data_IF_251610300304
#
_entry.id   IF_251610300304
#
_cell.length_a   1.000
_cell.length_b   1.000
_cell.length_c   1.000
_cell.angle_alpha   90.00
_cell.angle_beta   90.00
_cell.angle_gamma   90.00
#
_symmetry.space_group_name_H-M   'P 1'
#
loop_
_entity.id
_entity.type
_entity.pdbx_description
1 polymer ?
#
# COMPACT_ATOMS: atom_id res chain seq x y z
N UNK A 1 -1.64 34.60 -50.57
CA UNK A 1 -2.48 34.37 -49.44
C UNK A 1 -3.15 33.67 -50.00
N UNK A 2 -3.84 32.17 -49.14
CA UNK A 2 -4.50 31.07 -49.47
C UNK A 2 -4.19 29.75 -49.05
N UNK A 3 -4.80 29.70 -47.31
CA UNK A 3 -5.15 28.67 -47.25
C UNK A 3 -5.16 27.59 -47.54
N UNK A 4 -4.62 26.18 -47.67
CA UNK A 4 -5.40 25.03 -47.20
C UNK A 4 -5.14 24.28 -45.78
N UNK A 5 -6.63 24.61 -45.73
CA UNK A 5 -7.30 23.61 -44.63
C UNK A 5 -6.88 21.91 -45.42
N UNK A 6 -6.24 20.96 -44.30
CA UNK A 6 -6.24 19.77 -45.01
C UNK A 6 -7.20 19.34 -43.53
N UNK A 7 -9.00 19.00 -43.84
CA UNK A 7 -9.46 17.93 -43.01
C UNK A 7 -9.12 16.71 -43.33
N UNK A 8 -8.98 16.35 -41.63
CA UNK A 8 -8.97 14.93 -41.24
C UNK A 8 -9.90 14.09 -41.02
N UNK A 9 -10.27 13.65 -42.34
CA UNK A 9 -11.20 12.88 -42.06
C UNK A 9 -11.25 11.69 -41.34
N UNK A 10 -12.03 10.82 -39.81
CA UNK A 10 -11.74 9.70 -39.07
C UNK A 10 -13.29 9.05 -39.91
N UNK A 11 -12.74 8.24 -40.96
CA UNK A 11 -13.26 7.40 -41.51
C UNK A 11 -14.02 5.68 -40.08
N UNK A 12 -15.26 6.12 -40.09
CA UNK A 12 -15.79 4.76 -39.08
C UNK A 12 -15.14 3.46 -40.28
N UNK A 13 -15.01 2.74 -39.71
CA UNK A 13 -15.18 1.15 -40.27
C UNK A 13 -15.89 0.26 -39.24
N UNK A 14 -16.99 0.03 -39.47
CA UNK A 14 -18.19 -1.04 -38.82
C UNK A 14 -17.63 -2.15 -39.36
N UNK A 15 -17.25 -3.06 -38.56
CA UNK A 15 -17.39 -4.48 -39.26
C UNK A 15 -18.02 -5.43 -38.37
N UNK A 16 -19.23 -5.86 -38.33
CA UNK A 16 -20.12 -6.67 -37.70
C UNK A 16 -19.71 -8.24 -37.93
N UNK A 17 -18.88 -9.08 -37.47
CA UNK A 17 -18.54 -10.41 -37.44
C UNK A 17 -19.26 -10.76 -35.88
N UNK A 18 -20.80 -11.55 -36.09
CA UNK A 18 -21.39 -12.14 -34.83
C UNK A 18 -20.76 -13.10 -33.94
N UNK A 19 -20.49 -12.79 -32.96
CA UNK A 19 -20.10 -14.09 -31.84
C UNK A 19 -21.16 -13.77 -30.57
N UNK A 20 -21.70 -15.19 -30.66
CA UNK A 20 -23.06 -15.26 -29.52
C UNK A 20 -22.29 -14.41 -28.37
N UNK A 21 -22.70 -13.66 -27.96
CA UNK A 21 -22.14 -12.85 -26.41
C UNK A 21 -22.71 -13.94 -25.77
N UNK A 22 -22.67 -15.51 -25.19
CA UNK A 22 -22.69 -15.31 -23.75
C UNK A 22 -22.29 -14.54 -22.76
N UNK A 23 -23.09 -13.95 -22.08
CA UNK A 23 -23.15 -12.87 -20.85
C UNK A 23 -22.37 -13.18 -20.00
N UNK A 24 -21.19 -13.77 -19.78
CA UNK A 24 -20.50 -14.02 -18.61
C UNK A 24 -20.37 -12.33 -18.07
N UNK A 25 -21.49 -12.11 -16.96
CA UNK A 25 -20.71 -11.38 -15.97
C UNK A 25 -19.50 -11.55 -15.47
N UNK A 26 -18.23 -11.14 -15.72
CA UNK A 26 -17.10 -11.59 -14.74
C UNK A 26 -17.28 -9.59 -13.87
N UNK A 27 -17.86 -10.08 -12.72
CA UNK A 27 -17.55 -9.00 -11.77
C UNK A 27 -15.76 -8.93 -11.62
N UNK A 28 -15.46 -7.50 -11.96
CA UNK A 28 -14.05 -6.82 -11.91
C UNK A 28 -13.92 -6.48 -10.41
N UNK A 29 -13.16 -7.28 -9.10
CA UNK A 29 -13.06 -6.30 -8.35
C UNK A 29 -13.74 -6.71 -6.86
N UNK A 30 -14.10 -7.72 -6.16
CA UNK A 30 -14.68 -8.19 -5.05
C UNK A 30 -13.57 -8.74 -4.32
N UNK A 31 -12.30 -8.11 -4.50
CA UNK A 31 -11.23 -8.53 -3.37
C UNK A 31 -10.46 -7.31 -2.68
N UNK A 32 -11.06 -6.63 -1.91
CA UNK A 32 -10.66 -5.91 -0.64
C UNK A 32 -10.09 -6.79 0.11
N UNK A 33 -8.97 -6.38 0.69
CA UNK A 33 -8.01 -7.52 1.68
C UNK A 33 -6.40 -6.74 1.63
N UNK A 34 -6.67 -5.93 2.93
CA UNK A 34 -5.78 -5.02 3.35
C UNK A 34 -6.48 -3.20 3.70
N UNK A 35 -6.13 -2.71 5.01
CA UNK A 35 -6.29 -1.59 5.86
C UNK A 35 -4.86 -1.23 5.17
N UNK A 36 -3.88 -1.53 4.65
CA UNK A 36 -2.67 -1.52 4.57
C UNK A 36 -1.77 -2.17 3.67
N UNK A 37 -1.31 -2.03 2.46
CA UNK A 37 -0.41 -2.83 2.09
C UNK A 37 1.15 -2.93 1.96
N UNK A 38 1.85 -3.26 2.50
CA UNK A 38 3.53 -2.88 2.06
C UNK A 38 4.33 -3.86 1.48
N UNK A 39 4.98 -3.05 0.37
CA UNK A 39 6.01 -3.49 -0.41
C UNK A 39 7.38 -3.13 -0.32
N UNK A 40 8.25 -4.08 0.47
CA UNK A 40 9.73 -3.92 0.62
C UNK A 40 10.45 -4.04 -0.31
N UNK A 41 10.30 -4.35 -1.68
CA UNK A 41 11.12 -4.43 -2.52
C UNK A 41 12.66 -5.10 -2.21
N UNK A 42 12.57 -6.25 -1.47
CA UNK A 42 13.70 -7.18 -1.30
C UNK A 42 14.25 -7.99 -2.04
N UNK A 43 13.16 -8.68 -2.63
CA UNK A 43 12.68 -9.95 -3.82
C UNK A 43 11.42 -9.53 -4.39
N UNK A 44 11.49 -10.16 -6.07
CA UNK A 44 10.39 -10.65 -6.30
C UNK A 44 9.37 -11.39 -5.68
N UNK A 45 8.09 -10.89 -5.63
CA UNK A 45 7.33 -11.74 -4.71
C UNK A 45 6.23 -12.07 -6.09
N UNK A 46 6.22 -12.89 -6.89
CA UNK A 46 5.37 -13.55 -7.89
C UNK A 46 4.06 -13.85 -7.64
N UNK A 47 3.89 -13.74 -6.36
CA UNK A 47 2.34 -13.89 -5.62
C UNK A 47 1.36 -12.48 -5.77
N UNK A 48 2.47 -11.50 -5.84
CA UNK A 48 1.79 -10.05 -5.64
C UNK A 48 2.07 -9.33 -6.87
N UNK A 49 2.68 -9.49 -7.56
CA UNK A 49 3.47 -8.92 -8.80
C UNK A 49 3.79 -9.49 -10.30
N UNK A 50 3.62 -8.80 -11.21
CA UNK A 50 4.37 -9.36 -12.63
C UNK A 50 5.02 -8.04 -12.46
N UNK A 51 6.34 -8.69 -14.02
CA UNK A 51 6.89 -7.95 -14.83
C UNK A 51 6.43 -7.82 -16.37
N UNK A 52 5.90 -7.32 -16.85
CA UNK A 52 5.90 -7.10 -18.08
C UNK A 52 6.53 -7.54 -19.22
N UNK A 53 6.05 -7.66 -20.82
CA UNK A 53 7.10 -8.49 -21.59
C UNK A 53 6.60 -8.11 -22.85
N UNK A 54 5.76 -6.65 -23.05
CA UNK A 54 4.52 -6.23 -23.89
C UNK A 54 5.71 -5.03 -24.25
N UNK A 55 5.12 -4.11 -25.34
CA UNK A 55 5.16 -3.26 -25.85
C UNK A 55 3.95 -1.81 -25.15
N UNK A 56 4.25 -1.10 -24.80
CA UNK A 56 2.97 0.02 -25.08
C UNK A 56 2.67 0.52 -26.31
N UNK A 57 3.47 0.61 -27.24
CA UNK A 57 3.84 1.60 -28.25
C UNK A 57 4.00 2.80 -28.15
N UNK A 58 3.37 3.94 -29.55
CA UNK A 58 3.12 4.77 -29.31
C UNK A 58 4.42 5.67 -28.67
N UNK A 59 4.52 6.67 -27.88
CA UNK A 59 5.63 7.02 -27.29
C UNK A 59 6.67 6.51 -26.11
N UNK A 60 6.13 5.19 -26.04
CA UNK A 60 6.82 4.75 -25.24
C UNK A 60 7.85 3.40 -26.17
N UNK A 61 9.70 4.74 -26.10
CA UNK A 61 10.01 4.13 -27.27
C UNK A 61 11.31 2.84 -26.45
N UNK A 62 10.21 1.92 -26.02
CA UNK A 62 10.78 0.50 -25.83
C UNK A 62 9.74 -0.84 -25.50
N UNK A 63 10.65 -2.06 -26.09
CA UNK A 63 9.43 -3.29 -25.39
C UNK A 63 10.07 -3.46 -23.51
N UNK A 64 8.97 -3.72 -22.72
CA UNK A 64 9.02 -4.09 -21.40
C UNK A 64 9.67 -5.52 -21.24
N UNK A 65 10.30 -5.67 -20.20
CA UNK A 65 11.62 -6.45 -20.02
C UNK A 65 11.44 -7.12 -18.67
N UNK A 66 11.31 -8.43 -18.22
CA UNK A 66 11.59 -8.75 -17.06
C UNK A 66 12.82 -9.01 -16.83
N UNK A 67 13.88 -9.03 -17.33
CA UNK A 67 15.27 -8.85 -17.57
C UNK A 67 15.61 -7.30 -17.02
N UNK A 68 14.80 -6.25 -16.86
CA UNK A 68 15.12 -5.03 -16.64
C UNK A 68 14.62 -4.58 -15.73
N UNK A 69 13.97 -5.64 -14.89
CA UNK A 69 13.56 -5.86 -13.28
C UNK A 69 14.31 -6.56 -12.32
N UNK A 70 15.34 -5.67 -11.34
CA UNK A 70 16.22 -6.72 -10.81
C UNK A 70 16.39 -6.17 -9.03
N UNK A 71 16.51 -7.61 -8.60
CA UNK A 71 16.06 -6.88 -6.73
C UNK A 71 17.53 -7.16 -6.22
N UNK A 72 17.98 -6.07 -5.52
CA UNK A 72 19.52 -5.96 -5.10
C UNK A 72 19.49 -5.20 -3.80
N UNK A 73 20.32 -5.59 -2.94
CA UNK A 73 20.83 -4.71 -1.46
C UNK A 73 19.11 -4.05 -0.60
N UNK A 74 17.86 -4.90 -1.16
CA UNK A 74 16.64 -4.35 -0.10
C UNK A 74 16.06 -3.56 -0.68
N UNK A 75 16.64 -3.29 -2.75
CA UNK A 75 15.48 -2.37 -3.24
C UNK A 75 15.61 -2.90 -4.43
N UNK A 76 14.24 -2.60 -5.69
CA UNK A 76 13.79 -2.86 -6.69
C UNK A 76 14.43 -2.12 -7.30
N UNK A 77 14.92 -2.42 -8.67
CA UNK A 77 15.62 -1.64 -9.75
C UNK A 77 14.95 -1.67 -11.15
N UNK A 78 14.92 -1.14 -11.31
CA UNK A 78 14.23 -0.74 -12.60
C UNK A 78 15.34 -0.02 -14.27
N UNK A 79 15.47 -0.60 -15.27
CA UNK A 79 16.64 -0.45 -16.11
C UNK A 79 16.14 -0.17 -17.33
N UNK A 80 16.74 0.84 -18.39
CA UNK A 80 16.89 1.45 -19.76
C UNK A 80 18.08 0.60 -20.58
N UNK A 81 17.54 -0.71 -21.24
CA UNK A 81 18.96 -0.83 -21.91
C UNK A 81 18.57 -1.13 -23.20
N UNK A 82 19.41 -1.77 -24.06
CA UNK A 82 19.24 -1.82 -25.80
C UNK A 82 19.59 -2.83 -26.19
N UNK A 83 18.59 -4.37 -26.62
CA UNK A 83 18.76 -5.13 -27.89
C UNK A 83 18.98 -4.99 -29.05
N UNK A 84 19.28 -5.96 -29.50
CA UNK A 84 19.00 -6.43 -31.26
C UNK A 84 17.27 -5.81 -31.88
N UNK A 85 16.50 -5.59 -30.99
CA UNK A 85 15.36 -4.90 -31.26
C UNK A 85 15.00 -3.50 -31.25
N UNK A 86 16.03 -3.17 -30.40
CA UNK A 86 15.96 -1.53 -29.68
C UNK A 86 15.66 -1.48 -28.51
N UNK A 87 15.39 -0.15 -27.73
CA UNK A 87 15.67 -0.38 -26.51
C UNK A 87 14.68 -0.69 -25.66
N UNK A 88 14.94 -1.13 -24.24
CA UNK A 88 13.85 -2.20 -23.57
C UNK A 88 14.13 -1.77 -22.33
N UNK A 89 12.71 -1.51 -21.83
CA UNK A 89 12.37 -0.98 -20.19
C UNK A 89 12.33 -2.20 -18.98
N UNK A 90 12.00 -1.21 -18.18
CA UNK A 90 11.29 -2.69 -16.80
C UNK A 90 9.84 -2.16 -16.29
N UNK A 91 8.92 -2.43 -16.33
CA UNK A 91 8.09 -2.19 -15.80
C UNK A 91 7.12 -3.71 -14.47
N UNK A 92 7.01 -2.98 -13.63
CA UNK A 92 6.29 -4.17 -12.60
C UNK A 92 5.17 -3.37 -11.93
N UNK A 93 4.61 -4.20 -11.42
CA UNK A 93 3.22 -3.88 -11.61
C UNK A 93 2.22 -4.78 -10.46
N UNK A 94 1.26 -4.49 -9.83
CA UNK A 94 0.67 -5.34 -8.60
C UNK A 94 -0.51 -5.96 -9.41
N UNK A 95 -0.44 -7.16 -9.10
CA UNK A 95 -1.80 -8.12 -9.62
C UNK A 95 -3.39 -7.35 -8.94
N UNK A 96 -2.63 -6.76 -7.44
CA UNK A 96 -4.40 -6.38 -6.83
C UNK A 96 -4.83 -4.90 -7.47
N UNK A 97 -5.62 -4.62 -7.62
CA UNK A 97 -5.99 -3.47 -7.69
C UNK A 97 -6.42 -2.65 -6.34
N UNK A 98 -6.61 -1.22 -6.01
CA UNK A 98 -6.53 -0.24 -5.39
C UNK A 98 -7.35 0.45 -5.22
N UNK A 99 -8.21 0.88 -4.29
CA UNK A 99 -9.44 2.12 -4.39
C UNK A 99 -8.66 2.92 -3.41
N UNK A 100 -9.71 4.27 -3.17
CA UNK A 100 -9.34 5.45 -2.18
C UNK A 100 -8.24 5.15 -1.28
N UNK A 101 -7.50 5.82 -1.23
CA UNK A 101 -6.28 5.61 0.06
C UNK A 101 -5.16 6.48 -0.27
N UNK A 102 -4.02 6.29 0.66
CA UNK A 102 -3.04 7.00 0.52
C UNK A 102 -2.05 6.06 -0.36
N UNK A 103 -1.57 6.26 -1.14
CA UNK A 103 -0.43 5.59 -1.84
C UNK A 103 1.08 6.37 -1.83
N UNK A 104 2.42 5.40 -1.66
CA UNK A 104 3.43 5.83 -1.24
C UNK A 104 4.64 5.15 -1.65
N UNK A 105 5.50 5.60 -2.25
CA UNK A 105 6.50 5.22 -2.71
C UNK A 105 7.89 5.86 -1.97
N UNK A 106 9.01 5.24 -1.72
CA UNK A 106 10.84 5.29 -1.51
C UNK A 106 11.27 5.22 -2.84
N UNK A 107 11.53 6.29 -3.55
CA UNK A 107 12.42 6.30 -4.92
C UNK A 107 13.54 7.28 -5.48
N UNK A 108 14.43 7.06 -5.97
CA UNK A 108 15.49 7.44 -7.16
C UNK A 108 15.28 7.64 -8.51
N UNK A 109 14.44 8.46 -8.99
CA UNK A 109 14.68 8.53 -10.48
C UNK A 109 15.46 8.58 -11.29
N UNK A 110 15.74 7.92 -12.47
CA UNK A 110 16.71 8.20 -13.63
C UNK A 110 16.78 9.73 -14.11
N UNK A 111 18.41 10.17 -13.53
CA UNK A 111 18.62 11.64 -14.40
C UNK A 111 19.16 11.29 -16.05
N UNK A 112 18.71 11.84 -16.82
CA UNK A 112 18.94 11.65 -18.53
C UNK A 112 17.80 12.27 -19.21
N UNK A 113 18.09 12.93 -20.36
CA UNK A 113 17.25 14.07 -21.09
C UNK A 113 16.42 12.64 -21.70
N UNK A 114 15.26 12.85 -22.45
CA UNK A 114 14.23 11.90 -22.96
C UNK A 114 13.90 10.64 -22.20
N UNK A 115 13.76 10.54 -20.75
CA UNK A 115 13.33 9.71 -19.92
C UNK A 115 12.63 9.93 -19.40
N UNK A 116 11.53 8.74 -18.38
CA UNK A 116 10.70 8.98 -17.22
C UNK A 116 10.93 7.51 -16.25
N UNK A 117 10.98 8.30 -15.28
CA UNK A 117 10.48 7.40 -13.81
C UNK A 117 9.22 7.53 -13.72
N UNK A 118 8.54 6.32 -12.73
CA UNK A 118 6.84 6.92 -12.78
C UNK A 118 6.79 5.65 -11.59
N UNK A 119 6.23 6.23 -10.58
CA UNK A 119 5.12 5.22 -10.26
C UNK A 119 3.50 5.82 -9.68
N UNK A 120 2.93 4.69 -10.68
CA UNK A 120 1.30 5.46 -10.68
C UNK A 120 0.30 4.63 -10.52
N UNK A 121 -1.49 4.87 -10.63
CA UNK A 121 -2.04 3.42 -10.64
C UNK A 121 -2.57 3.60 -11.76
N UNK A 122 -3.17 2.61 -12.25
CA UNK A 122 -3.74 2.53 -13.53
C UNK A 122 -4.66 1.27 -13.72
N UNK A 123 -6.12 1.41 -14.25
CA UNK A 123 -6.72 0.61 -14.88
C UNK A 123 -7.54 1.00 -16.52
N UNK A 124 -7.74 0.44 -17.07
CA UNK A 124 -8.13 0.44 -18.23
C UNK A 124 -9.12 -0.64 -19.54
N UNK A 125 -8.52 -0.28 -20.28
CA UNK A 125 -9.80 -1.27 -21.94
C UNK A 125 -8.51 -2.56 -21.19
N UNK A 126 -7.48 -2.89 -21.34
CA UNK A 126 -6.40 -4.04 -20.81
C UNK A 126 -7.45 -4.88 -19.95
N UNK A 127 -7.99 -4.02 -19.11
CA UNK A 127 -8.87 -4.74 -17.53
C UNK A 127 -10.30 -5.13 -17.57
N UNK A 128 -10.82 -4.63 -18.77
CA UNK A 128 -12.10 -4.49 -18.96
C UNK A 128 -12.53 -3.18 -18.66
N UNK A 129 -12.50 -2.50 -18.30
CA UNK A 129 -12.27 -0.91 -18.02
C UNK A 129 -12.05 0.58 -18.64
N UNK A 130 -12.72 1.83 -17.78
CA UNK A 130 -12.75 2.71 -18.30
C UNK A 130 -11.00 2.96 -17.94
N UNK A 131 -9.86 4.41 -18.36
CA UNK A 131 -8.77 4.27 -18.00
C UNK A 131 -8.90 5.33 -16.90
N UNK A 132 -8.98 4.80 -15.90
CA UNK A 132 -8.75 5.49 -14.63
C UNK A 132 -7.27 5.26 -14.35
N UNK A 133 -6.53 6.88 -13.93
CA UNK A 133 -5.08 6.91 -14.04
C UNK A 133 -4.77 8.17 -13.00
N UNK A 134 -3.56 7.54 -12.28
CA UNK A 134 -2.75 8.57 -11.35
C UNK A 134 -0.96 8.68 -11.41
N UNK A 135 -0.57 10.08 -11.38
CA UNK A 135 0.56 9.55 -11.74
C UNK A 135 1.43 10.18 -11.24
N UNK A 136 2.66 10.12 -10.73
CA UNK A 136 3.91 10.68 -10.32
C UNK A 136 5.01 10.36 -11.21
N UNK A 137 5.45 11.00 -11.72
CA UNK A 137 6.42 11.52 -12.92
C UNK A 137 7.70 12.21 -12.96
N UNK A 138 9.31 11.35 -13.07
CA UNK A 138 10.31 12.33 -13.04
C UNK A 138 10.39 12.06 -14.61
N UNK A 139 10.31 13.72 -15.19
CA UNK A 139 11.19 13.90 -16.52
C UNK A 139 12.76 13.96 -16.15
N UNK A 140 13.09 13.15 -16.66
CA UNK A 140 14.81 12.52 -16.36
C UNK A 140 16.03 13.85 -16.84
N UNK A 141 15.10 14.71 -17.98
CA UNK A 141 15.91 15.89 -18.10
C UNK A 141 16.17 17.19 -17.07
N UNK A 142 15.23 16.86 -16.17
CA UNK A 142 15.20 17.98 -14.90
C UNK A 142 14.73 17.00 -13.67
N UNK A 143 15.41 16.35 -13.00
CA UNK A 143 15.16 15.57 -12.14
C UNK A 143 15.19 16.67 -10.51
N UNK A 144 14.99 17.88 -10.53
CA UNK A 144 14.95 18.67 -9.49
C UNK A 144 13.42 19.22 -9.41
N UNK A 145 12.76 18.71 -10.95
CA UNK A 145 11.35 18.59 -10.56
C UNK A 145 10.40 17.15 -10.73
N UNK A 146 8.97 17.45 -9.94
CA UNK A 146 8.16 16.17 -10.59
C UNK A 146 7.11 16.48 -11.00
N UNK A 147 6.28 15.72 -11.93
CA UNK A 147 5.30 15.96 -12.53
C UNK A 147 4.07 15.61 -11.83
N UNK A 148 3.25 15.72 -11.70
CA UNK A 148 1.81 15.08 -11.27
C UNK A 148 0.85 14.44 -12.88
N UNK A 149 -0.14 13.90 -12.64
CA UNK A 149 -0.84 14.27 -13.42
C UNK A 149 -2.19 12.83 -12.96
N UNK A 150 -3.29 13.26 -13.64
CA UNK A 150 -4.26 12.41 -13.52
C UNK A 150 -5.28 11.52 -15.04
N UNK A 151 -5.51 10.52 -15.31
CA UNK A 151 -6.63 10.41 -16.27
C UNK A 151 -7.94 9.74 -15.66
N UNK A 152 -9.12 10.39 -15.83
CA UNK A 152 -10.18 10.28 -16.26
C UNK A 152 -11.15 9.69 -16.87
N UNK A 153 -12.02 8.45 -17.16
CA UNK A 153 -12.19 7.95 -18.61
C UNK A 153 -11.34 7.93 -19.51
N UNK A 154 -10.03 8.41 -19.73
CA UNK A 154 -9.36 8.49 -20.70
C UNK A 154 -8.97 10.11 -20.75
N UNK A 155 -9.37 11.06 -20.02
CA UNK A 155 -9.17 12.37 -20.31
C UNK A 155 -8.01 12.83 -18.89
N UNK A 156 -6.58 13.32 -19.89
CA UNK A 156 -6.06 13.56 -18.86
C UNK A 156 -5.78 15.57 -19.21
N UNK A 157 -4.72 15.93 -19.88
CA UNK A 157 -4.16 17.07 -19.79
C UNK A 157 -4.46 17.54 -18.23
N UNK A 158 -3.81 16.94 -17.30
CA UNK A 158 -3.87 17.42 -15.65
C UNK A 158 -2.77 17.70 -15.14
N UNK A 159 -1.40 17.99 -15.85
CA UNK A 159 0.05 17.77 -16.05
C UNK A 159 -0.14 18.86 -14.96
N UNK A 160 0.85 19.18 -13.61
CA UNK A 160 1.55 19.75 -12.47
C UNK A 160 2.63 19.66 -12.36
N UNK A 161 3.55 20.59 -12.82
CA UNK A 161 5.53 20.03 -12.73
C UNK A 161 5.44 21.43 -11.32
N UNK A 162 5.85 20.47 -10.05
CA UNK A 162 6.51 20.94 -8.90
C UNK A 162 7.71 21.03 -9.19
N UNK A 163 8.20 22.49 -8.83
CA UNK A 163 9.63 22.16 -7.93
C UNK A 163 9.63 21.65 -6.45
N UNK A 164 10.87 20.61 -6.54
CA UNK A 164 11.30 19.79 -5.31
C UNK A 164 12.18 20.76 -4.47
N UNK A 165 13.42 21.78 -4.77
CA UNK A 165 13.94 22.18 -4.30
C UNK A 165 15.35 21.47 -3.71
N UNK A 166 15.64 20.12 -4.01
CA UNK A 166 16.03 19.33 -3.86
C UNK A 166 16.66 18.30 -5.56
N UNK A 167 17.40 17.78 -5.94
CA UNK A 167 17.58 17.09 -7.23
C UNK A 167 17.05 15.23 -6.52
N UNK A 168 16.05 14.95 -7.29
CA UNK A 168 15.49 13.45 -6.97
C UNK A 168 16.32 12.19 -6.93
N UNK A 169 17.52 12.32 -8.55
CA UNK A 169 17.97 11.57 -8.38
C UNK A 169 19.66 11.18 -8.10
N UNK A 170 19.81 12.28 -6.76
CA UNK A 170 20.79 11.88 -5.87
C UNK A 170 20.57 11.01 -4.14
N UNK A 171 19.15 10.87 -3.89
CA UNK A 171 18.49 10.70 -2.81
C UNK A 171 17.58 10.04 -3.03
N UNK A 172 17.36 8.83 -1.91
CA UNK A 172 15.97 8.36 -1.48
C UNK A 172 14.89 9.56 -1.41
N UNK A 173 13.76 9.53 -1.55
CA UNK A 173 12.85 10.75 -1.00
C UNK A 173 11.63 10.12 -1.43
N UNK A 174 10.95 9.90 -0.21
CA UNK A 174 9.53 9.48 -0.21
C UNK A 174 8.16 10.39 -1.08
N UNK A 175 7.65 9.66 -1.97
CA UNK A 175 6.05 10.34 -3.01
C UNK A 175 5.21 10.03 -2.29
N UNK A 176 4.04 10.45 -2.83
CA UNK A 176 2.94 9.92 -2.82
C UNK A 176 1.67 10.72 -3.21
N UNK A 177 0.45 9.72 -3.24
CA UNK A 177 -0.49 10.84 -3.73
C UNK A 177 -1.94 9.84 -2.73
N UNK A 178 -2.85 10.86 -2.00
CA UNK A 178 -3.63 10.89 -1.14
C UNK A 178 -5.08 10.76 -2.23
N UNK A 179 -5.59 9.59 -2.60
CA UNK A 179 -6.80 9.16 -3.55
C UNK A 179 -8.38 9.25 -2.43
N UNK A 180 -8.82 10.38 -3.04
CA UNK A 180 -10.57 10.80 -2.52
C UNK A 180 -11.24 10.75 -3.25
N UNK A 181 -12.58 10.37 -3.06
CA UNK A 181 -13.38 10.58 -4.18
C UNK A 181 -14.13 11.97 -4.51
N UNK A 182 -13.62 13.23 -4.54
CA UNK A 182 -13.47 14.58 -4.48
C UNK A 182 -12.13 15.19 -4.19
N UNK A 183 -11.11 14.51 -4.16
CA UNK A 183 -9.97 15.18 -4.54
C UNK A 183 -8.40 14.10 -4.69
N UNK A 184 -7.31 14.68 -5.23
CA UNK A 184 -5.99 14.20 -5.52
C UNK A 184 -5.41 14.49 -4.77
N UNK A 185 -4.46 14.56 -3.55
CA UNK A 185 -3.49 15.53 -2.64
C UNK A 185 -2.22 14.94 -2.91
N UNK A 186 -1.41 15.08 -3.84
CA UNK A 186 0.18 14.77 -3.50
C UNK A 186 0.83 15.09 -2.72
N UNK A 187 2.23 14.48 -2.53
CA UNK A 187 3.08 14.51 -1.18
C UNK A 187 4.41 14.08 -1.47
N UNK A 188 5.10 15.01 -1.11
CA UNK A 188 6.57 14.97 -0.90
C UNK A 188 7.12 14.80 0.12
N UNK A 189 8.11 13.76 0.67
CA UNK A 189 8.41 13.89 2.13
C UNK A 189 7.33 14.14 3.26
N UNK A 190 6.66 13.56 3.24
CA UNK A 190 4.90 13.86 3.90
C UNK A 190 4.39 15.43 3.95
N UNK A 191 5.03 15.78 2.85
CA UNK A 191 4.35 17.00 2.46
C UNK A 191 3.46 17.15 1.47
N UNK A 192 2.47 17.94 1.78
CA UNK A 192 1.50 17.87 0.86
C UNK A 192 2.05 18.98 0.22
N UNK A 193 1.66 19.20 -1.19
CA UNK A 193 2.02 20.20 -2.32
C UNK A 193 1.48 20.60 -4.13
N UNK A 194 0.41 19.56 -3.33
CA UNK A 194 -0.11 20.14 -4.46
C UNK A 194 -1.95 19.12 -4.45
N UNK A 195 -2.91 19.52 -4.76
CA UNK A 195 -4.47 18.92 -4.71
C UNK A 195 -5.17 19.36 -6.09
N UNK A 196 -5.70 18.26 -6.55
CA UNK A 196 -6.54 18.13 -7.94
C UNK A 196 -8.33 18.09 -7.00
N UNK A 197 -9.01 18.33 -7.81
CA UNK A 197 -10.13 18.41 -7.41
C UNK A 197 -11.59 17.89 -8.60
N UNK A 198 -11.04 18.12 -9.31
CA UNK A 198 -11.96 18.21 -10.68
C UNK A 198 -11.73 16.69 -11.48
N UNK A 199 -12.91 16.30 -11.85
CA UNK A 199 -13.08 15.20 -12.60
C UNK A 199 -11.93 14.35 -12.36
N UNK A 200 -12.23 13.85 -10.79
CA UNK A 200 -11.50 12.44 -10.19
C UNK A 200 -10.85 11.11 -10.32
N UNK A 201 -10.34 10.28 -10.94
CA UNK A 201 -10.87 9.08 -11.04
C UNK A 201 -11.39 8.42 -9.73
N UNK A 202 -12.65 7.38 -10.35
CA UNK A 202 -12.80 6.48 -8.90
C UNK A 202 -12.99 4.83 -9.33
N UNK A 203 -12.19 4.31 -10.34
CA UNK A 203 -12.08 2.97 -10.57
C UNK A 203 -10.65 2.51 -9.70
N UNK A 204 -10.91 1.47 -9.33
CA UNK A 204 -9.74 0.79 -8.83
C UNK A 204 -7.72 0.40 -9.79
N UNK A 205 -7.25 0.60 -9.25
CA UNK A 205 -6.29 0.40 -10.48
C UNK A 205 -5.40 -0.27 -9.98
N UNK A 206 -4.40 -0.98 -10.73
CA UNK A 206 -3.13 -1.42 -10.18
C UNK A 206 -2.01 -0.47 -9.86
N UNK A 207 -1.56 -0.37 -8.90
CA UNK A 207 0.42 0.08 -8.75
C UNK A 207 0.47 -0.11 -9.76
N UNK A 208 1.91 0.52 -9.93
CA UNK A 208 3.06 0.48 -11.73
C UNK A 208 3.47 1.04 -11.28
N UNK A 209 5.13 0.59 -11.66
CA UNK A 209 6.42 1.53 -11.90
C UNK A 209 6.89 1.08 -13.36
N UNK A 210 7.36 1.92 -13.69
CA UNK A 210 8.38 1.60 -15.36
C UNK A 210 9.30 3.53 -15.56
N UNK A 211 10.22 2.22 -16.15
CA UNK A 211 11.28 3.52 -16.78
C UNK A 211 11.24 3.08 -18.08
N UNK A 212 11.47 4.32 -18.91
CA UNK A 212 11.25 3.99 -20.73
C UNK A 212 12.00 5.31 -21.09
N UNK A 213 12.48 5.48 -22.30
CA UNK A 213 13.24 6.32 -23.33
C UNK A 213 11.82 6.71 -24.06
N UNK A 214 11.39 8.08 -24.46
CA UNK A 214 10.39 8.68 -25.61
C UNK A 214 10.96 8.73 -26.30
N UNK A 215 9.87 8.78 -27.17
CA UNK A 215 10.21 8.96 -29.16
C UNK A 215 8.69 9.55 -29.39
N UNK A 216 8.82 10.90 -30.52
CA UNK A 216 7.77 11.64 -30.72
C UNK A 216 7.22 12.88 -29.76
N UNK A 217 8.36 12.79 -28.89
CA UNK A 217 7.89 13.40 -27.22
C UNK A 217 8.72 14.66 -27.01
N UNK A 218 9.49 15.40 -27.92
CA UNK A 218 10.94 15.62 -27.65
C UNK A 218 10.40 17.64 -26.83
N UNK A 219 9.07 17.96 -27.41
CA UNK A 219 8.49 19.05 -26.81
C UNK A 219 8.54 18.82 -25.15
N UNK A 220 8.46 17.67 -25.19
CA UNK A 220 7.91 17.31 -23.23
C UNK A 220 9.61 16.79 -22.40
N UNK A 221 9.53 15.49 -23.66
CA UNK A 221 10.80 14.88 -22.52
C UNK A 221 12.47 15.39 -23.06
N UNK A 222 12.40 16.00 -23.80
CA UNK A 222 13.46 16.52 -24.41
C UNK A 222 14.15 14.81 -25.47
N UNK A 223 14.98 15.70 -26.91
CA UNK A 223 15.24 14.13 -27.10
C UNK A 223 15.91 13.22 -26.29
N UNK A 224 16.30 11.86 -26.21
CA UNK A 224 16.65 10.82 -25.86
C UNK A 224 18.08 10.60 -26.40
N UNK A 225 19.14 10.59 -25.78
CA UNK A 225 20.56 10.58 -26.57
C UNK A 225 21.11 8.92 -26.39
N UNK A 226 20.14 8.26 -26.39
CA UNK A 226 20.53 7.15 -26.65
C UNK A 226 21.38 6.01 -24.99
N UNK A 227 21.36 6.62 -24.26
CA UNK A 227 22.34 6.26 -22.83
C UNK A 227 21.69 4.89 -22.50
N UNK A 228 22.40 3.51 -22.06
CA UNK A 228 21.63 2.93 -21.80
C UNK A 228 22.35 2.37 -20.29
N UNK A 229 21.93 1.50 -19.62
CA UNK A 229 22.68 1.48 -18.04
C UNK A 229 22.21 2.09 -16.97
N UNK A 230 20.74 2.28 -17.78
CA UNK A 230 20.60 3.34 -16.44
C UNK A 230 19.11 3.15 -16.12
N UNK A 231 19.07 3.16 -14.48
CA UNK A 231 18.48 2.78 -13.60
C UNK A 231 17.51 3.94 -12.77
N UNK A 232 16.56 3.89 -12.33
CA UNK A 232 15.70 4.00 -11.28
C UNK A 232 16.19 3.04 -10.10
N UNK A 233 15.38 3.26 -9.11
CA UNK A 233 15.59 2.30 -7.27
C UNK A 233 14.27 2.66 -6.82
N UNK A 234 13.65 1.68 -6.62
CA UNK A 234 12.79 2.04 -5.57
C UNK A 234 13.11 1.17 -4.10
N UNK A 235 12.92 1.51 -2.55
CA UNK A 235 13.18 0.88 -1.88
C UNK A 235 11.95 0.10 -1.46
N UNK A 236 10.68 0.95 -0.69
CA UNK A 236 9.21 0.60 -1.37
C UNK A 236 8.04 0.99 -1.75
N UNK A 237 7.06 0.82 -1.25
CA UNK A 237 6.12 1.32 -1.65
C UNK A 237 4.70 1.11 -0.75
N UNK A 238 3.74 1.70 -0.50
CA UNK A 238 2.64 1.44 0.35
C UNK A 238 1.50 1.89 -0.01
N UNK A 239 0.49 1.03 0.29
CA UNK A 239 -0.77 1.58 0.02
C UNK A 239 -1.77 1.36 1.72
N UNK A 240 -2.21 2.56 1.81
CA UNK A 240 -3.40 2.79 2.93
C UNK A 240 -4.35 3.30 2.49
N UNK A 241 -5.55 2.36 2.98
CA UNK A 241 -7.21 2.41 2.77
C UNK A 241 -7.55 3.46 3.85
N UNK A 242 -8.38 4.30 3.76
CA UNK A 242 -9.04 5.07 4.01
C UNK A 242 -10.14 4.37 5.61
N UNK A 243 -9.93 4.76 6.76
CA UNK A 243 -10.29 4.13 7.46
C UNK A 243 -11.73 4.39 7.86
N UNK A 244 -12.80 3.55 7.85
CA UNK A 244 -14.17 3.18 7.54
C UNK A 244 -14.72 2.71 6.20
N UNK A 245 -13.94 2.76 4.92
CA UNK A 245 -14.50 1.97 3.71
C UNK A 245 -14.44 0.25 3.99
N UNK A 246 -15.58 -0.22 4.88
CA UNK A 246 -16.29 -1.10 5.21
C UNK A 246 -17.88 -1.17 4.32
N UNK A 247 -17.56 -1.92 2.58
CA UNK A 247 -18.41 -1.95 2.15
C UNK A 247 -19.62 -2.99 3.07
N UNK A 248 -20.54 -2.53 3.33
CA UNK A 248 -21.94 -3.10 4.04
C UNK A 248 -23.13 -3.54 2.50
N UNK A 249 -22.07 -4.39 1.80
CA UNK A 249 -23.12 -4.85 0.90
C UNK A 249 -23.76 -6.30 1.41
N UNK A 250 -24.18 -6.14 2.89
CA UNK A 250 -25.22 -7.29 2.68
C UNK A 250 -26.17 -7.82 1.55
N UNK A 251 -26.04 -8.72 0.78
CA UNK A 251 -27.20 -9.19 0.07
C UNK A 251 -28.15 -9.58 0.76
N UNK A 252 -29.13 -8.35 0.69
CA UNK A 252 -30.32 -8.76 1.17
C UNK A 252 -31.10 -9.35 -0.10
N UNK A 253 -30.32 -10.91 -0.49
CA UNK A 253 -31.70 -11.58 -1.33
C UNK A 253 -32.89 -12.29 -0.34
N UNK A 254 -33.92 -11.05 -0.55
CA UNK A 254 -34.93 -10.95 -0.04
C UNK A 254 -35.85 -11.82 -1.60
N UNK A 255 -35.38 -12.87 -1.49
CA UNK A 255 -36.46 -13.87 -3.13
C UNK A 255 -38.12 -13.58 -2.04
N UNK A 256 -38.36 -12.82 -2.85
CA UNK A 256 -40.12 -13.23 -2.94
C UNK A 256 -40.34 -14.14 -3.11
N UNK A 257 -40.84 -15.04 -2.41
CA UNK A 257 -42.19 -16.10 -2.69
C UNK A 257 -42.88 -15.69 -2.04
N UNK A 258 -44.02 -15.54 -3.38
CA UNK A 258 -45.09 -15.26 -3.14
C UNK A 258 -45.95 -17.01 -2.71
N UNK A 259 -46.36 -16.58 -1.65
CA UNK A 259 -47.57 -17.79 -1.63
C UNK A 259 -48.57 -17.21 -0.38
N UNK A 260 -49.37 -16.71 -1.25
CA UNK A 260 -51.21 -16.56 -0.56
C UNK A 260 -51.59 -17.50 0.42
N UNK A 261 -51.94 -17.07 1.89
CA UNK A 261 -53.20 -17.23 2.42
C UNK A 261 -53.59 -16.49 3.25
N UNK A 262 -55.23 -16.66 3.48
CA UNK A 262 -55.73 -15.35 4.46
C UNK A 262 -55.73 -15.51 5.39
N UNK A 263 -55.84 -14.62 6.67
CA UNK A 263 -56.94 -14.62 7.74
C UNK A 263 -56.72 -13.21 8.62
N UNK A 264 -57.95 -12.83 8.62
CA UNK A 264 -57.92 -11.81 10.21
C UNK A 264 -57.63 -11.89 11.42
N UNK A 265 -56.86 -10.96 11.99
CA UNK A 265 -57.82 -10.05 12.94
C UNK A 265 -56.97 -9.58 14.25
N UNK A 266 -57.46 -8.28 14.66
CA UNK A 266 -57.98 -7.74 15.76
C UNK A 266 -56.36 -7.67 16.89
N UNK A 267 -55.50 -6.36 16.89
CA UNK A 267 -55.79 -5.73 18.30
C UNK A 267 -54.77 -5.95 19.50
N UNK A 268 -53.93 -5.42 19.81
CA UNK A 268 -53.82 -5.21 21.30
C UNK A 268 -52.35 -4.93 21.91
N UNK A 269 -52.10 -3.89 22.92
CA UNK A 269 -50.64 -3.96 23.90
C UNK A 269 -50.44 -4.57 24.14
N UNK A 270 -49.17 -4.69 24.72
CA UNK A 270 -48.59 -4.22 26.11
C UNK A 270 -47.27 -5.03 26.52
N UNK A 271 -46.48 -4.25 26.63
CA UNK A 271 -45.25 -4.87 28.09
C UNK A 271 -44.52 -5.91 28.30
N UNK A 272 -43.15 -6.10 27.99
CA UNK A 272 -42.74 -7.34 28.64
C UNK A 272 -42.69 -8.09 30.24
N UNK A 273 -42.46 -9.45 30.37
CA UNK A 273 -41.01 -9.44 30.94
C UNK A 273 -40.52 -10.91 30.46
N UNK A 274 -38.88 -10.91 30.58
CA UNK A 274 -37.94 -12.33 30.66
C UNK A 274 -38.33 -13.46 31.38
N UNK A 275 -38.30 -14.76 31.49
CA UNK A 275 -36.63 -14.89 31.22
C UNK A 275 -36.39 -16.20 30.16
N UNK A 276 -34.88 -16.36 30.20
CA UNK A 276 -33.90 -17.21 30.43
C UNK A 276 -33.86 -18.49 29.26
N UNK A 277 -32.60 -18.11 28.80
CA UNK A 277 -32.28 -19.78 27.68
C UNK A 277 -32.57 -20.80 27.37
N UNK A 278 -31.75 -20.94 25.90
CA UNK A 278 -31.43 -21.63 24.99
C UNK A 278 -30.25 -21.47 23.69
N UNK A 279 -29.39 -21.64 23.59
CA UNK A 279 -28.34 -22.00 23.15
C UNK A 279 -28.59 -21.62 21.09
N UNK A 280 -28.30 -21.21 20.60
CA UNK A 280 -27.06 -21.45 19.87
C UNK A 280 -25.59 -21.03 19.72
N UNK A 281 -24.08 -20.65 19.80
CA UNK A 281 -22.88 -20.64 19.74
C UNK A 281 -22.90 -19.32 18.32
N UNK A 282 -22.37 -18.61 18.60
CA UNK A 282 -21.09 -18.58 17.51
C UNK A 282 -22.06 -16.65 17.79
N UNK A 283 -21.15 -15.45 18.50
CA UNK A 283 -20.89 -13.90 18.11
C UNK A 283 -20.09 -13.42 19.19
N UNK A 284 -18.89 -13.32 19.52
CA UNK A 284 -18.35 -12.74 20.03
C UNK A 284 -17.44 -11.36 19.87
N UNK A 285 -18.75 -10.67 18.82
CA UNK A 285 -17.68 -9.26 18.44
C UNK A 285 -18.52 -8.38 19.46
N UNK A 286 -18.29 -7.69 20.74
CA UNK A 286 -18.73 -7.44 21.74
C UNK A 286 -17.67 -6.91 22.57
N UNK A 287 -16.20 -6.09 22.38
CA UNK A 287 -15.59 -5.93 23.10
C UNK A 287 -14.99 -4.31 22.01
N UNK A 288 -15.08 -3.33 22.41
CA UNK A 288 -13.73 -2.22 21.96
C UNK A 288 -12.76 -2.10 22.09
N UNK A 289 -12.47 -3.36 21.48
CA UNK A 289 -11.12 -3.82 21.06
C UNK A 289 -10.53 -3.28 19.59
N UNK A 290 -9.77 -2.79 19.21
CA UNK A 290 -9.14 -2.35 18.15
C UNK A 290 -8.66 -3.42 16.97
N UNK A 291 -8.47 -4.70 18.00
CA UNK A 291 -7.63 -5.89 17.32
C UNK A 291 -8.61 -6.75 17.48
N UNK A 292 -8.76 -8.07 16.52
CA UNK A 292 -9.15 -9.36 16.87
C UNK A 292 -8.37 -9.84 17.10
N UNK A 293 -8.23 -10.75 18.15
CA UNK A 293 -8.00 -11.53 19.27
C UNK A 293 -7.28 -12.64 18.36
N UNK A 294 -8.56 -12.85 17.53
CA UNK A 294 -8.04 -14.63 16.40
C UNK A 294 -7.11 -14.20 15.59
N UNK A 295 -6.96 -12.92 14.93
CA UNK A 295 -6.11 -12.53 14.00
C UNK A 295 -5.04 -12.35 14.22
N UNK A 296 -3.72 -12.74 13.60
CA UNK A 296 -2.15 -12.70 13.75
C UNK A 296 -1.97 -11.31 12.83
N UNK A 297 -0.97 -10.26 13.24
CA UNK A 297 -0.66 -9.11 13.16
C UNK A 297 0.95 -9.16 12.90
N UNK A 298 1.15 -8.18 11.73
CA UNK A 298 2.63 -8.00 11.23
C UNK A 298 3.10 -6.49 12.14
N UNK A 299 3.81 -6.28 12.75
CA UNK A 299 4.12 -5.10 13.13
C UNK A 299 5.49 -4.42 12.10
N UNK A 300 5.03 -3.09 11.34
CA UNK A 300 6.10 -2.56 9.96
C UNK A 300 6.31 -1.55 11.11
N UNK A 301 7.46 -1.35 11.40
CA UNK A 301 8.32 -0.15 11.71
C UNK A 301 8.43 1.43 10.48
N UNK A 302 7.58 2.66 11.14
CA UNK A 302 7.67 2.89 9.76
C UNK A 302 8.63 4.05 9.73
N UNK A 303 9.55 4.12 10.57
CA UNK A 303 10.94 4.98 10.15
C UNK A 303 11.96 3.39 9.17
N UNK A 304 12.48 2.81 9.31
CA UNK A 304 12.62 1.98 8.53
C UNK A 304 12.28 0.52 7.65
N UNK A 305 10.58 0.42 7.74
CA UNK A 305 10.02 -0.50 7.13
C UNK A 305 10.06 -1.57 7.01
N UNK A 306 10.86 -2.43 8.53
CA UNK A 306 10.94 -3.83 9.06
C UNK A 306 10.04 -4.15 10.45
N UNK A 307 10.00 -5.52 10.20
CA UNK A 307 9.14 -5.79 11.10
C UNK A 307 9.23 -6.39 12.33
N UNK A 308 8.46 -6.06 13.27
CA UNK A 308 9.11 -6.68 14.80
C UNK A 308 9.12 -8.31 14.49
N UNK A 309 10.34 -8.87 15.34
CA UNK A 309 11.26 -10.32 15.23
C UNK A 309 11.26 -10.73 16.22
N UNK A 310 10.78 -11.74 16.76
CA UNK A 310 11.32 -13.09 18.16
C UNK A 310 12.82 -13.12 17.28
N UNK A 311 14.33 -12.84 17.43
CA UNK A 311 15.44 -13.36 17.26
C UNK A 311 15.69 -14.75 17.30
N UNK A 312 15.84 -15.18 15.68
CA UNK A 312 15.59 -16.44 15.71
C UNK A 312 14.74 -16.90 15.77
N UNK A 313 13.75 -16.69 15.88
CA UNK A 313 12.78 -17.84 16.56
C UNK A 313 12.97 -18.37 17.60
N UNK A 314 13.52 -18.10 18.47
CA UNK A 314 14.08 -19.00 19.72
C UNK A 314 12.74 -18.93 20.64
N UNK A 315 12.57 -19.53 21.81
CA UNK A 315 11.65 -19.82 22.46
C UNK A 315 11.84 -19.74 23.92
N UNK A 316 13.08 -19.25 24.25
CA UNK A 316 13.05 -19.07 25.52
C UNK A 316 12.86 -17.82 26.31
N UNK A 317 12.61 -17.62 27.73
CA UNK A 317 12.55 -16.67 28.12
C UNK A 317 13.61 -15.37 28.12
N UNK A 318 13.46 -14.05 27.83
CA UNK A 318 14.75 -13.12 27.38
C UNK A 318 15.14 -13.29 26.07
N UNK A 319 14.61 -14.01 25.25
CA UNK A 319 14.95 -13.84 23.93
C UNK A 319 14.75 -12.57 23.28
N UNK A 320 15.49 -11.71 22.52
CA UNK A 320 15.43 -10.66 22.34
C UNK A 320 14.48 -10.05 21.05
N UNK A 321 13.79 -8.87 20.97
CA UNK A 321 12.93 -8.94 19.93
C UNK A 321 13.82 -7.66 18.83
N UNK A 322 14.12 -8.13 18.09
CA UNK A 322 14.26 -7.15 16.75
C UNK A 322 13.65 -6.87 15.96
N UNK A 323 14.41 -5.63 14.76
CA UNK A 323 13.92 -6.02 13.62
C UNK A 323 14.43 -7.06 12.45
N UNK A 324 13.10 -7.05 11.27
CA UNK A 324 13.85 -7.85 10.39
C UNK A 324 13.34 -7.85 9.28
N UNK A 325 13.58 -8.11 8.08
CA UNK A 325 12.86 -8.20 6.79
C UNK A 325 11.60 -8.75 6.76
N UNK A 326 10.31 -8.50 6.87
CA UNK A 326 9.27 -9.50 6.78
C UNK A 326 8.93 -10.20 5.81
N UNK A 327 9.20 -11.57 6.19
CA UNK A 327 8.87 -12.63 5.53
C UNK A 327 7.79 -13.64 5.93
N UNK A 328 6.92 -13.38 6.34
CA UNK A 328 5.43 -13.95 7.05
C UNK A 328 6.18 -15.31 7.76
N UNK A 329 7.24 -15.22 8.41
CA UNK A 329 7.35 -16.44 9.30
C UNK A 329 6.47 -16.45 10.69
N UNK A 330 6.09 -17.04 11.85
CA UNK A 330 5.62 -17.28 12.26
C UNK A 330 6.72 -16.13 13.76
N UNK A 331 7.67 -15.56 13.45
CA UNK A 331 8.24 -14.87 14.61
C UNK A 331 8.21 -14.05 14.12
N UNK A 332 7.37 -13.55 13.57
CA UNK A 332 6.98 -11.66 13.10
C UNK A 332 5.48 -11.76 13.09
N UNK A 333 4.94 -12.93 13.58
CA UNK A 333 3.71 -12.46 13.72
C UNK A 333 2.97 -12.65 15.22
N UNK A 334 2.12 -11.82 15.71
CA UNK A 334 1.57 -11.59 16.80
C UNK A 334 -0.21 -11.05 16.81
N UNK A 335 -0.34 -11.66 17.88
CA UNK A 335 -1.79 -11.59 18.77
C UNK A 335 -1.85 -10.67 19.39
N UNK A 336 -2.89 -9.76 19.12
CA UNK A 336 -3.18 -8.76 20.37
C UNK A 336 -4.50 -9.00 21.11
N UNK A 337 -4.38 -9.58 22.30
CA UNK A 337 -5.07 -9.68 23.38
C UNK A 337 -5.26 -8.85 24.18
N UNK A 338 -6.68 -7.82 24.06
CA UNK A 338 -6.95 -7.04 25.05
C UNK A 338 -7.67 -7.36 26.47
N UNK A 339 -6.88 -6.69 27.63
CA UNK A 339 -7.23 -6.78 28.43
C UNK A 339 -7.58 -5.48 29.71
N UNK A 340 -8.63 -5.34 29.78
CA UNK A 340 -8.75 -4.10 30.38
C UNK A 340 -8.58 -2.90 29.11
N UNK A 341 -7.87 -2.20 29.71
CA UNK A 341 -7.83 -0.80 29.06
C UNK A 341 -6.25 -1.02 28.16
N UNK A 342 -5.65 -2.36 28.50
CA UNK A 342 -4.38 -2.28 27.89
C UNK A 342 -4.30 -3.96 26.95
N UNK A 343 -3.35 -3.60 26.45
CA UNK A 343 -2.73 -4.90 25.45
C UNK A 343 -1.75 -5.96 25.43
N UNK A 344 -2.24 -7.52 25.89
CA UNK A 344 -1.12 -8.21 25.56
C UNK A 344 -0.54 -8.64 24.40
N UNK A 345 0.45 -8.40 24.05
CA UNK A 345 1.18 -8.30 22.02
C UNK A 345 1.87 -9.59 22.68
N UNK A 346 1.30 -10.83 22.10
CA UNK A 346 1.59 -12.58 22.38
C UNK A 346 1.97 -12.51 20.61
N UNK A 347 3.59 -13.24 20.80
CA UNK A 347 4.09 -13.68 19.67
C UNK A 347 3.56 -15.20 19.36
N UNK A 348 3.21 -15.11 17.97
CA UNK A 348 2.27 -16.20 17.31
C UNK A 348 3.10 -17.46 17.04
N UNK A 349 4.72 -17.26 17.15
CA UNK A 349 5.47 -18.45 17.12
C UNK A 349 6.02 -19.17 18.30
N UNK A 350 5.95 -18.67 19.64
CA UNK A 350 6.41 -18.87 20.62
C UNK A 350 5.09 -18.98 21.60
N UNK A 351 3.83 -17.81 21.78
CA UNK A 351 3.12 -18.00 22.54
C UNK A 351 3.39 -17.18 23.72
N UNK A 352 4.66 -16.75 23.85
CA UNK A 352 5.18 -15.49 25.03
C UNK A 352 4.95 -14.06 24.68
N UNK A 353 4.88 -13.20 25.20
CA UNK A 353 4.54 -11.82 24.96
C UNK A 353 5.99 -10.83 24.89
N UNK A 354 5.28 -9.71 25.24
CA UNK A 354 6.47 -8.68 24.65
C UNK A 354 6.25 -8.08 25.57
N UNK A 355 7.59 -8.13 26.18
CA UNK A 355 8.18 -7.79 27.70
C UNK A 355 9.32 -6.75 27.41
N UNK A 356 9.09 -5.19 28.40
CA UNK A 356 10.17 -4.85 28.94
C UNK A 356 11.05 -5.35 29.70
N UNK A 357 12.16 -5.54 29.26
CA UNK A 357 13.13 -6.67 30.30
C UNK A 357 13.20 -6.17 31.68
N UNK A 358 13.11 -6.89 32.79
CA UNK A 358 13.69 -6.44 34.25
C UNK A 358 12.49 -5.32 34.78
N UNK A 359 11.52 -5.32 33.71
CA UNK A 359 10.73 -3.76 34.08
C UNK A 359 11.60 -2.71 34.35
N UNK A 360 12.17 -2.54 33.56
CA UNK A 360 13.03 -1.19 33.06
C UNK A 360 12.17 -0.16 32.86
N UNK A 361 12.49 0.96 33.75
CA UNK A 361 11.74 2.35 33.09
C UNK A 361 12.87 3.21 33.05
N UNK A 362 14.04 3.22 32.48
CA UNK A 362 14.29 4.18 31.77
C UNK A 362 14.75 4.02 30.10
N UNK A 363 15.34 5.09 29.51
CA UNK A 363 15.63 4.91 28.10
C UNK A 363 16.31 4.13 27.51
N UNK A 364 15.94 3.18 26.61
CA UNK A 364 17.20 1.95 26.29
C UNK A 364 16.56 0.90 26.84
N UNK A 365 15.38 0.71 27.45
CA UNK A 365 15.23 -0.21 28.18
C UNK A 365 14.93 -1.35 26.68
N UNK A 366 15.55 -2.94 27.01
CA UNK A 366 15.51 -3.73 26.22
C UNK A 366 14.00 -4.49 25.95
N UNK A 367 13.69 -4.42 24.90
CA UNK A 367 12.20 -5.35 25.05
C UNK A 367 12.31 -7.02 24.59
N UNK A 368 11.91 -7.80 25.29
CA UNK A 368 12.26 -9.00 25.11
C UNK A 368 10.93 -9.84 25.01
N UNK A 369 10.48 -10.90 24.96
CA UNK A 369 9.52 -12.21 25.32
C UNK A 369 10.24 -12.49 26.28
N UNK A 370 8.88 -12.90 26.78
CA UNK A 370 8.81 -13.67 28.45
C UNK A 370 7.37 -14.16 28.27
N UNK A 371 7.30 -15.71 29.44
CA UNK A 371 5.74 -16.23 29.48
C UNK A 371 4.95 -14.97 30.28
N UNK A 372 3.67 -14.94 30.30
CA UNK A 372 2.60 -14.23 30.77
C UNK A 372 2.59 -14.56 31.92
N UNK A 373 3.04 -13.44 32.92
CA UNK A 373 2.52 -13.14 34.75
C UNK A 373 1.81 -12.20 35.02
N UNK A 374 1.80 -10.98 34.06
CA UNK A 374 0.52 -10.04 34.44
C UNK A 374 1.19 -8.78 35.02
N UNK A 375 2.99 -9.17 35.07
CA UNK A 375 3.23 -7.89 34.86
C UNK A 375 3.17 -6.64 34.20
N UNK A 376 3.04 -5.33 34.69
CA UNK A 376 2.51 -3.93 33.97
C UNK A 376 3.77 -4.04 33.09
N UNK A 377 5.24 -4.55 33.04
CA UNK A 377 6.14 -4.42 31.81
C UNK A 377 5.95 -5.28 30.39
N UNK A 378 4.29 -5.87 30.87
CA UNK A 378 4.22 -7.24 29.88
C UNK A 378 2.84 -6.59 29.06
N UNK A 379 2.51 -5.33 29.26
CA UNK A 379 0.74 -4.85 28.93
C UNK A 379 1.27 -3.24 28.94
N UNK A 380 0.72 -2.99 27.16
CA UNK A 380 0.96 -1.69 26.42
C UNK A 380 -0.29 -1.31 26.10
N UNK A 381 -0.33 0.26 25.97
CA UNK A 381 -1.41 0.82 25.37
C UNK A 381 -0.73 1.20 23.75
N UNK A 382 -2.10 1.11 23.00
CA UNK A 382 -2.04 1.27 21.55
C UNK A 382 -3.00 2.64 21.16
N UNK A 383 -2.08 3.28 20.74
CA UNK A 383 -2.57 5.20 20.69
C UNK A 383 -2.04 5.08 18.94
N UNK A 384 -3.63 5.67 18.32
CA UNK A 384 -3.32 5.54 16.57
C UNK A 384 -2.74 7.52 16.60
N UNK A 385 -1.77 7.06 15.69
CA UNK A 385 -0.92 8.57 14.98
C UNK A 385 -1.16 8.96 13.96
N UNK A 386 -0.65 9.66 13.37
CA UNK A 386 -0.14 10.26 11.88
C UNK A 386 -0.02 9.03 10.93
N UNK A 387 -0.80 8.83 9.35
CA UNK A 387 -0.37 8.48 8.67
C UNK A 387 -0.89 6.76 8.67
N UNK A 388 -1.92 6.70 9.61
CA UNK A 388 -2.12 4.99 9.66
C UNK A 388 -1.76 4.39 10.68
N UNK A 389 -0.52 5.16 11.25
CA UNK A 389 0.32 4.64 11.88
C UNK A 389 -0.27 4.28 13.93
N UNK A 390 0.83 3.51 14.66
CA UNK A 390 0.10 3.63 15.94
C UNK A 390 1.74 3.69 16.93
N UNK A 391 1.31 4.26 18.18
CA UNK A 391 1.91 4.53 18.76
C UNK A 391 1.90 3.36 19.94
N UNK A 392 3.01 2.60 20.34
CA UNK A 392 2.44 1.18 21.40
C UNK A 392 3.55 1.89 22.44
N UNK A 393 2.85 2.13 23.75
CA UNK A 393 3.30 2.54 24.89
C UNK A 393 2.91 1.47 26.19
N UNK A 394 4.38 1.24 26.95
CA UNK A 394 4.96 0.56 27.72
C UNK A 394 3.58 0.79 29.23
N UNK A 395 2.67 0.09 29.72
CA UNK A 395 2.57 0.24 30.56
C UNK A 395 3.02 0.98 31.88
N UNK A 396 3.98 0.16 32.13
CA UNK A 396 4.74 0.35 33.55
C UNK A 396 5.53 1.79 33.17
N UNK A 397 6.03 1.89 32.76
CA UNK A 397 7.07 2.99 32.03
C UNK A 397 6.94 4.01 31.36
N UNK A 398 5.49 4.19 30.67
CA UNK A 398 4.89 5.27 29.58
C UNK A 398 5.74 5.58 28.37
N UNK A 399 6.74 4.55 28.27
CA UNK A 399 7.93 4.85 26.87
C UNK A 399 7.44 4.03 25.54
N UNK A 400 7.65 4.46 24.59
CA UNK A 400 7.01 4.00 23.07
C UNK A 400 8.31 2.67 23.07
N UNK A 401 7.69 1.68 21.87
CA UNK A 401 8.53 0.85 21.44
C UNK A 401 8.91 1.49 20.12
N UNK A 402 10.45 1.74 20.63
CA UNK A 402 11.31 1.94 19.62
C UNK A 402 12.25 1.47 19.26
N UNK A 403 12.89 1.47 17.71
CA UNK A 403 13.96 1.12 17.11
C UNK A 403 15.28 1.81 17.40
N UNK A 404 16.42 1.28 18.67
CA UNK A 404 17.61 1.62 18.89
C UNK A 404 17.93 1.99 18.10
N UNK A 405 18.65 3.59 18.48
CA UNK A 405 19.30 4.38 17.77
C UNK A 405 18.85 4.83 16.42
N UNK A 406 17.54 4.82 16.04
CA UNK A 406 16.41 4.88 14.94
C UNK A 406 17.73 4.01 13.62
N UNK A 407 17.65 2.76 13.94
CA UNK A 407 18.89 2.08 12.75
C UNK A 407 17.70 1.86 11.73
N UNK A 408 18.30 1.75 10.15
CA UNK A 408 17.24 0.88 9.19
C UNK A 408 17.74 -0.68 9.14
N UNK A 409 19.03 -1.20 10.00
CA UNK A 409 19.54 -2.41 9.82
C UNK A 409 18.87 -3.09 10.37
N UNK A 410 18.70 -4.46 9.40
CA UNK A 410 18.13 -5.21 10.05
C UNK A 410 19.31 -6.27 10.75
N UNK A 411 18.39 -6.99 12.48
CA UNK A 411 18.60 -7.09 13.64
C UNK A 411 19.06 -5.99 14.29
N UNK A 412 18.46 -5.04 14.13
CA UNK A 412 18.56 -3.91 15.11
C UNK A 412 17.75 -4.11 16.11
N UNK A 413 17.91 -3.46 17.59
CA UNK A 413 17.55 -3.90 18.71
C UNK A 413 16.08 -2.90 18.74
N UNK A 414 15.50 -3.70 19.29
CA UNK A 414 13.52 -3.01 19.90
C UNK A 414 14.08 -2.85 21.30
N UNK A 415 13.44 -1.61 21.55
CA UNK A 415 13.62 -1.19 23.39
C UNK A 415 12.51 0.16 23.32
N UNK A 416 12.73 0.19 24.74
CA UNK A 416 11.55 1.63 25.22
C UNK A 416 12.39 2.55 25.09
N UNK A 417 11.85 3.88 24.32
CA UNK A 417 12.09 4.88 24.80
C UNK A 417 11.58 6.00 24.82
N UNK A 418 11.94 7.36 25.72
CA UNK A 418 10.58 8.32 25.68
C UNK A 418 10.44 9.01 24.80
N UNK A 419 8.71 9.41 24.38
CA UNK A 419 8.40 9.83 23.19
C UNK A 419 9.48 10.86 22.18
N UNK A 420 9.66 10.96 21.35
CA UNK A 420 10.49 12.43 21.04
C UNK A 420 9.92 12.09 19.40
N UNK A 421 8.48 11.86 19.15
CA UNK A 421 7.96 11.85 17.66
C UNK A 421 8.60 11.75 16.47
N UNK A 422 9.16 10.72 16.48
CA UNK A 422 10.01 9.65 15.75
C UNK A 422 9.32 8.79 15.22
N UNK A 423 9.90 8.73 13.55
CA UNK A 423 9.32 7.45 12.83
C UNK A 423 9.72 6.01 13.47
N UNK A 424 10.57 6.48 14.29
CA UNK A 424 11.19 4.86 14.64
C UNK A 424 10.34 4.18 15.79
N UNK A 425 9.89 5.49 16.60
CA UNK A 425 8.40 5.08 17.63
C UNK A 425 7.13 4.82 16.78
N UNK A 426 7.15 4.70 15.61
CA UNK A 426 5.40 4.97 14.91
C UNK A 426 5.51 3.61 14.24
N UNK A 427 4.24 2.59 14.52
CA UNK A 427 4.72 1.33 13.66
C UNK A 427 3.32 0.69 12.85
N UNK A 428 2.98 0.65 11.45
CA UNK A 428 2.01 0.02 10.91
C UNK A 428 1.48 -1.59 11.38
N UNK A 429 0.42 -1.71 12.01
CA UNK A 429 0.17 -2.59 12.42
C UNK A 429 -0.92 -3.27 11.19
N UNK A 430 -0.90 -4.56 11.06
CA UNK A 430 -1.52 -5.21 9.63
C UNK A 430 -1.83 -6.93 9.86
N UNK A 431 -3.01 -7.29 9.61
CA UNK A 431 -2.94 -8.59 8.97
C UNK A 431 -1.76 -8.82 8.72
N UNK A 432 -1.44 -10.60 9.40
CA UNK A 432 -0.12 -10.98 9.00
C UNK A 432 -0.81 -12.59 7.80
N UNK A 433 -1.10 -12.13 7.03
CA UNK A 433 -1.61 -13.37 5.63
C UNK A 433 -0.42 -14.28 6.05
#
# INVERSE_FOLDING_TARGET
>A
MGKKLVSLVLGTVLTVGGLLASSMSVTAASAWGGTHDGMAFDYHDSSQFEMSSWSNGGMFDCTWSPNNVSFANGQMKLTIERNWQGYTGGEYRTKKYYGYGLFQVNMKPIKNSGVVSSFFTYTGESDGTKWDEIDIEFLGYDTTKVQFNYYTNGQGNHEYLYNLGFDASQSFHTYGFDWNAGSITWYVDGKAVYTATRDIPNTPGKIMMNVWPGTGVDNWLRHYDGRTGISAYYDWASYDAHTGSSNNSSSNNNSSNNSSNNSNSNNISSYQPAPSQSSNAGNNSGSGAMFDSYKAYKLINSGSCLSLDVQGNRRDNGTNILQYPFRGNANQKWYFIKEGDYYIIKSASTGKVLTVQDSATWDGGNVCQWDYYGSNSQKWEIYPAANNTYKIINHNSGKCLNIAYGSNDANANVEQYKDVSSSYEMWWIDVAN
#
